data_IF_340415004284
#
_entry.id   IF_340415004284
#
_cell.length_a   1.000
_cell.length_b   1.000
_cell.length_c   1.000
_cell.angle_alpha   90.00
_cell.angle_beta   90.00
_cell.angle_gamma   90.00
#
_symmetry.space_group_name_H-M   'P 1'
#
loop_
_entity.id
_entity.type
_entity.pdbx_description
1 polymer ?
#
# COMPACT_ATOMS: atom_id res chain seq x y z
N UNK A 1 -20.22 10.71 1.20
CA UNK A 1 -19.18 9.82 0.88
C UNK A 1 -18.87 8.85 0.56
N UNK A 2 -18.32 8.98 -0.75
CA UNK A 2 -18.23 8.11 -1.74
C UNK A 2 -17.83 6.95 -1.44
N UNK A 3 -18.52 5.69 -1.01
CA UNK A 3 -17.19 4.18 -0.99
C UNK A 3 -16.48 4.02 -2.12
N UNK A 4 -15.48 4.21 -1.75
CA UNK A 4 -14.04 3.58 -3.13
C UNK A 4 -14.67 2.07 -3.31
N UNK A 5 -14.94 1.76 -4.30
CA UNK A 5 -15.38 -0.13 -4.16
C UNK A 5 -13.82 -0.61 -4.89
N UNK A 6 -13.19 -0.83 -4.11
CA UNK A 6 -11.95 -1.44 -4.02
C UNK A 6 -11.79 -2.80 -4.84
N UNK A 7 -11.58 -3.38 -5.78
CA UNK A 7 -12.03 -4.98 -6.35
C UNK A 7 -11.32 -5.97 -5.35
N UNK A 8 -12.67 -6.81 -4.86
CA UNK A 8 -11.23 -7.81 -3.95
C UNK A 8 -11.29 -9.07 -4.71
N UNK A 9 -11.26 -8.77 -6.08
CA UNK A 9 -10.64 -10.20 -7.16
C UNK A 9 -9.92 -10.11 -7.88
N UNK A 10 -9.29 -10.51 -7.86
CA UNK A 10 -7.85 -10.65 -8.67
C UNK A 10 -7.90 -10.70 -9.85
N UNK A 11 -7.57 -9.22 -10.85
CA UNK A 11 -7.39 -9.51 -11.92
C UNK A 11 -6.73 -10.23 -13.07
N UNK A 12 -5.74 -11.15 -13.02
CA UNK A 12 -5.11 -11.72 -13.20
C UNK A 12 -5.70 -13.42 -13.48
N UNK A 13 -6.25 -13.93 -12.32
CA UNK A 13 -6.91 -14.88 -12.02
C UNK A 13 -8.14 -15.10 -11.25
N UNK A 14 -8.84 -13.90 -10.93
CA UNK A 14 -10.20 -14.24 -10.63
C UNK A 14 -10.22 -14.90 -8.97
N UNK A 15 -8.97 -14.77 -8.40
CA UNK A 15 -8.76 -14.79 -7.05
C UNK A 15 -8.93 -14.33 -6.00
N UNK A 16 -9.18 -14.50 -4.54
CA UNK A 16 -9.42 -13.55 -3.45
C UNK A 16 -8.17 -12.69 -3.40
N UNK A 17 -8.62 -11.40 -3.33
CA UNK A 17 -7.24 -9.74 -2.79
C UNK A 17 -7.59 -9.77 -1.48
N UNK A 18 -6.51 -9.42 -0.63
CA UNK A 18 -6.69 -9.19 0.34
C UNK A 18 -5.71 -7.95 0.58
N UNK A 19 -6.19 -7.25 1.60
CA UNK A 19 -5.20 -5.80 2.10
C UNK A 19 -4.20 -5.76 2.63
N UNK A 20 -3.07 -5.14 2.33
CA UNK A 20 -1.64 -4.92 3.24
C UNK A 20 -0.63 -3.64 2.36
N UNK A 21 0.51 -4.11 2.68
CA UNK A 21 1.80 -3.18 2.30
C UNK A 21 3.01 -4.09 2.18
N UNK A 22 3.46 -3.01 1.07
CA UNK A 22 4.57 -3.69 0.49
C UNK A 22 5.61 -2.57 1.45
N UNK A 23 6.84 -3.43 2.35
CA UNK A 23 7.66 -3.04 2.74
C UNK A 23 9.33 -3.14 2.11
N UNK A 24 9.30 -1.71 1.55
CA UNK A 24 10.50 -1.46 1.12
C UNK A 24 11.60 -1.12 2.19
N UNK A 25 12.58 -1.81 2.81
CA UNK A 25 13.54 -1.45 4.01
C UNK A 25 15.15 -1.06 2.99
N UNK A 26 15.12 0.32 3.00
CA UNK A 26 16.57 -0.02 2.71
C UNK A 26 17.53 0.04 3.44
N UNK A 27 18.14 -1.33 3.76
CA UNK A 27 18.88 -2.11 4.15
C UNK A 27 18.85 -3.84 4.52
N UNK A 28 17.93 -4.36 3.98
CA UNK A 28 17.37 -5.49 3.63
C UNK A 28 17.77 -5.91 2.49
N UNK A 29 17.93 -6.40 1.40
CA UNK A 29 17.86 -6.83 0.32
C UNK A 29 17.02 -7.15 -0.17
N UNK A 30 16.08 -7.20 0.79
CA UNK A 30 14.42 -8.20 0.31
C UNK A 30 13.17 -7.33 0.77
N UNK A 31 12.65 -6.84 -0.28
CA UNK A 31 10.71 -6.07 0.13
C UNK A 31 10.26 -7.46 0.66
N UNK A 32 9.42 -7.34 1.57
CA UNK A 32 8.42 -8.33 2.13
C UNK A 32 7.00 -7.16 2.00
N UNK A 33 6.38 -8.63 2.24
CA UNK A 33 4.72 -8.06 1.87
C UNK A 33 4.16 -8.23 3.88
N UNK A 34 3.61 -7.18 3.95
CA UNK A 34 2.93 -7.05 5.61
C UNK A 34 1.20 -7.03 5.24
N UNK A 35 0.70 -8.85 5.50
CA UNK A 35 -0.72 -8.95 5.20
C UNK A 35 -1.76 -8.05 6.46
N UNK A 36 -2.72 -7.25 5.72
CA UNK A 36 -3.90 -6.45 6.87
C UNK A 36 -3.69 -4.95 6.36
N UNK A 37 -4.60 -4.25 7.44
CA UNK A 37 -4.22 -3.04 7.56
C UNK A 37 -3.02 -2.29 8.63
N UNK A 38 -1.99 -1.16 7.74
CA UNK A 38 -1.27 -0.61 8.63
C UNK A 38 -1.65 -0.04 9.02
N UNK A 39 -1.33 0.51 10.90
CA UNK A 39 -1.67 1.15 11.48
C UNK A 39 -0.38 2.13 12.00
N UNK A 40 -0.18 3.04 11.47
CA UNK A 40 0.61 3.98 10.90
C UNK A 40 0.80 4.87 12.75
N UNK A 41 2.29 4.74 13.29
CA UNK A 41 2.33 5.60 14.50
C UNK A 41 3.06 6.78 14.48
N UNK A 42 2.72 7.93 15.04
CA UNK A 42 2.88 9.54 14.68
C UNK A 42 4.27 9.65 14.25
N UNK A 43 5.16 8.44 14.63
CA UNK A 43 6.69 8.85 14.28
C UNK A 43 7.19 7.46 13.35
N UNK A 44 6.80 7.07 12.25
CA UNK A 44 7.57 6.44 11.32
C UNK A 44 8.82 7.27 10.86
N UNK A 45 10.14 6.56 11.35
CA UNK A 45 11.11 7.08 11.59
C UNK A 45 11.99 6.40 10.51
N UNK A 46 11.43 5.83 9.31
CA UNK A 46 12.03 4.96 8.51
C UNK A 46 12.58 5.91 7.45
N UNK A 47 14.16 6.12 7.54
CA UNK A 47 15.13 6.83 6.72
C UNK A 47 14.45 7.97 5.40
N UNK A 48 13.71 8.84 5.98
CA UNK A 48 13.14 9.29 4.40
C UNK A 48 14.04 10.01 3.85
N UNK A 49 14.64 9.72 2.53
CA UNK A 49 14.94 10.99 1.66
C UNK A 49 14.27 12.14 2.67
N UNK A 50 15.62 13.50 2.15
CA UNK A 50 14.92 14.71 2.63
C UNK A 50 14.03 15.13 1.10
N UNK A 51 12.68 14.66 1.54
CA UNK A 51 11.98 14.93 0.34
C UNK A 51 10.68 15.84 1.59
N UNK A 52 10.22 17.18 0.75
CA UNK A 52 9.04 17.49 1.27
C UNK A 52 7.83 16.54 1.61
N UNK A 53 7.09 16.94 2.80
CA UNK A 53 6.30 15.54 3.19
C UNK A 53 5.47 15.77 2.44
N UNK A 54 4.80 17.11 1.50
CA UNK A 54 3.56 16.67 0.86
C UNK A 54 3.98 16.27 -0.63
N UNK A 55 4.77 15.91 -0.45
CA UNK A 55 5.58 14.91 -1.78
C UNK A 55 5.68 13.24 -1.48
N UNK A 56 5.27 13.18 -0.34
CA UNK A 56 4.73 11.59 0.29
C UNK A 56 3.89 11.27 0.20
N UNK A 57 3.28 10.61 -0.39
CA UNK A 57 2.18 9.31 -1.13
C UNK A 57 1.86 8.31 -0.13
N UNK A 58 0.32 8.12 0.27
CA UNK A 58 0.24 6.57 1.01
C UNK A 58 0.14 5.58 0.05
N UNK A 59 1.25 4.43 -0.28
CA UNK A 59 0.28 3.72 -0.95
C UNK A 59 0.22 2.38 -0.20
N UNK A 60 -1.29 2.26 -0.57
CA UNK A 60 -2.03 0.52 0.01
C UNK A 60 -1.78 -0.26 -0.96
N UNK A 61 -1.63 -1.68 -0.70
CA UNK A 61 -2.06 -2.79 -1.45
C UNK A 61 -2.25 -4.04 -1.06
N UNK A 62 -3.32 -4.47 -2.20
CA UNK A 62 -3.65 -5.60 -2.09
C UNK A 62 -3.33 -6.94 -2.97
N UNK A 63 -2.84 -8.10 -2.30
CA UNK A 63 -2.47 -9.21 -2.52
C UNK A 63 -3.44 -10.51 -2.88
N UNK A 64 -3.66 -10.89 -4.05
CA UNK A 64 -4.22 -12.30 -4.61
C UNK A 64 -3.31 -13.28 -3.67
N UNK A 65 -4.34 -13.98 -3.16
CA UNK A 65 -4.06 -15.22 -2.03
C UNK A 65 -3.63 -16.27 -2.70
N UNK A 66 -4.41 -16.89 -4.20
CA UNK A 66 -3.65 -18.05 -5.15
C UNK A 66 -2.12 -17.69 -6.27
N UNK A 67 -2.42 -16.12 -6.69
CA UNK A 67 -1.53 -16.16 -7.67
C UNK A 67 -0.05 -15.42 -7.41
N UNK A 68 -0.51 -14.82 -6.02
CA UNK A 68 0.49 -13.61 -5.62
C UNK A 68 1.03 -12.43 -6.36
N UNK A 69 -0.10 -12.01 -7.32
CA UNK A 69 -0.47 -10.72 -7.77
C UNK A 69 -0.88 -10.17 -7.11
N UNK A 70 0.23 -8.16 -6.70
CA UNK A 70 -0.11 -7.86 -6.33
C UNK A 70 -0.46 -6.51 -6.66
N UNK A 71 -1.64 -5.45 -6.32
CA UNK A 71 -2.14 -4.12 -6.85
C UNK A 71 -1.70 -3.15 -5.81
N UNK A 72 -1.25 -1.94 -6.27
CA UNK A 72 -0.57 -0.70 -5.44
C UNK A 72 -1.63 0.35 -5.35
N UNK A 73 -2.16 0.59 -4.89
CA UNK A 73 -2.93 1.83 -4.86
C UNK A 73 -2.08 3.26 -4.19
N UNK A 74 -1.82 4.33 -4.61
CA UNK A 74 -1.98 5.73 -4.07
C UNK A 74 -3.42 6.20 -3.82
N UNK A 75 -3.10 6.84 -2.64
CA UNK A 75 -4.48 7.70 -2.11
C UNK A 75 -4.68 8.82 -3.42
N UNK A 76 -6.04 9.20 -3.52
CA UNK A 76 -6.01 10.60 -4.93
C UNK A 76 -5.35 11.49 -4.10
N UNK A 77 -4.76 13.07 -4.51
CA UNK A 77 -5.01 14.24 -3.79
C UNK A 77 -6.19 14.45 -2.97
N UNK A 78 -5.87 14.43 -2.17
CA UNK A 78 -7.22 15.06 -1.48
C UNK A 78 -7.03 16.83 -1.31
N UNK A 79 -7.92 17.09 -2.83
CA UNK A 79 -7.39 18.48 -3.16
C UNK A 79 -7.81 18.93 -2.00
N UNK A 80 -7.03 20.43 -1.52
CA UNK A 80 -7.22 20.91 -0.36
C UNK A 80 -7.93 21.88 -0.68
N UNK A 81 -9.34 21.58 0.66
CA UNK A 81 -10.60 22.55 0.99
C UNK A 81 -9.83 23.53 1.82
#
# INVERSE_FOLDING_TARGET
MSEMVWHKTCVRCGGEMRDGMLLDYMGTMQTKWLDGPVEFGPKWTGGNPKVKKERVHRVMGYRCLDCGFVDLYLQPDDGDG
#
